data_IF_917363557855
#
_entry.id   IF_917363557855
#
_cell.length_a   1.000
_cell.length_b   1.000
_cell.length_c   1.000
_cell.angle_alpha   90.00
_cell.angle_beta   90.00
_cell.angle_gamma   90.00
#
_symmetry.space_group_name_H-M   'P 1'
#
loop_
_entity.id
_entity.type
_entity.pdbx_description
1 polymer ?
#
# COMPACT_ATOMS: atom_id res chain seq x y z
N UNK A 1 -10.34 -16.47 -12.90
CA UNK A 1 -9.85 -15.46 -11.83
C UNK A 1 -8.67 -15.46 -11.41
N UNK A 2 -7.53 -14.56 -11.44
CA UNK A 2 -6.14 -13.91 -11.22
C UNK A 2 -6.57 -14.89 -9.49
N UNK A 3 -5.81 -15.56 -9.21
CA UNK A 3 -4.93 -15.92 -7.84
C UNK A 3 -4.05 -14.94 -7.48
N UNK A 4 -4.13 -14.34 -6.15
CA UNK A 4 -3.16 -13.06 -6.05
C UNK A 4 -2.18 -13.43 -5.00
N UNK A 5 -1.18 -14.23 -5.09
CA UNK A 5 -0.35 -14.51 -4.29
C UNK A 5 0.61 -13.18 -3.81
N UNK A 6 0.43 -12.97 -2.49
CA UNK A 6 1.13 -12.13 -1.79
C UNK A 6 2.50 -12.18 -1.59
N UNK A 7 3.80 -10.86 -1.71
CA UNK A 7 4.84 -11.64 -1.31
C UNK A 7 5.06 -11.89 0.24
N UNK A 8 6.51 -12.32 0.21
CA UNK A 8 6.20 -13.04 1.33
C UNK A 8 6.53 -12.09 2.84
N UNK A 9 6.78 -10.54 2.32
CA UNK A 9 6.81 -9.73 3.37
C UNK A 9 5.89 -8.65 3.58
N UNK A 10 4.28 -9.19 2.96
CA UNK A 10 3.05 -9.09 3.01
C UNK A 10 2.17 -9.75 3.74
N UNK A 11 2.33 -10.12 5.19
CA UNK A 11 1.82 -11.70 5.67
C UNK A 11 0.03 -11.32 5.52
N UNK A 12 -0.20 -10.07 5.30
CA UNK A 12 -1.99 -9.92 5.30
C UNK A 12 -2.29 -8.96 4.02
N UNK A 13 -3.32 -9.69 3.66
CA UNK A 13 -4.16 -9.29 2.33
C UNK A 13 -4.86 -7.94 2.86
N UNK A 14 -5.08 -7.51 3.96
CA UNK A 14 -5.72 -5.74 4.70
C UNK A 14 -4.38 -5.52 4.22
N UNK A 15 -3.12 -6.06 4.59
CA UNK A 15 -2.04 -5.00 4.52
C UNK A 15 -1.43 -4.75 3.08
N UNK A 16 -1.40 -5.72 2.51
CA UNK A 16 -1.65 -5.31 0.86
C UNK A 16 -2.15 -4.45 0.49
N UNK A 17 -3.80 -4.32 1.07
CA UNK A 17 -4.73 -3.86 0.55
C UNK A 17 -4.56 -2.24 0.51
N UNK A 18 -4.15 -2.17 2.00
CA UNK A 18 -3.56 -0.84 2.91
C UNK A 18 -2.38 -0.32 2.10
N UNK A 19 -1.71 -0.76 1.90
CA UNK A 19 -0.38 -0.40 1.15
C UNK A 19 -0.34 0.19 -0.22
N UNK A 20 -1.15 -0.80 -0.68
CA UNK A 20 -1.42 -0.56 -2.38
C UNK A 20 -2.38 0.36 -2.43
N UNK A 21 -3.16 1.06 -1.93
CA UNK A 21 -4.25 1.92 -1.84
C UNK A 21 -3.71 3.21 -1.06
N UNK A 22 -2.73 3.79 -0.68
CA UNK A 22 -1.80 4.52 0.02
C UNK A 22 -0.71 4.71 -0.75
N UNK A 23 -0.66 3.87 -1.58
CA UNK A 23 0.82 4.10 -3.14
C UNK A 23 -0.12 4.35 -4.16
N UNK A 24 -1.65 4.36 -4.40
CA UNK A 24 -2.09 4.36 -5.64
C UNK A 24 -2.05 6.30 -5.15
N UNK A 25 -2.16 6.54 -4.04
CA UNK A 25 -2.70 8.05 -3.88
C UNK A 25 -1.59 8.89 -3.99
N UNK A 26 -0.23 8.43 -3.95
CA UNK A 26 1.14 9.05 -4.21
C UNK A 26 0.90 9.41 -5.61
N UNK A 27 0.42 8.07 -6.45
CA UNK A 27 0.75 8.13 -7.92
C UNK A 27 -0.48 9.05 -8.27
N UNK A 28 -1.50 9.48 -8.28
CA UNK A 28 -2.27 10.30 -8.45
C UNK A 28 -1.82 11.48 -8.55
N UNK A 29 -1.24 11.85 -6.75
CA UNK A 29 -0.33 12.62 -6.81
C UNK A 29 1.09 13.22 -7.61
N UNK A 30 1.12 12.57 -8.41
CA UNK A 30 1.97 13.09 -9.73
C UNK A 30 3.49 11.78 -9.10
N UNK A 31 3.49 11.13 -7.93
CA UNK A 31 4.64 10.58 -7.85
C UNK A 31 5.00 9.49 -9.06
N UNK A 32 6.44 9.26 -9.28
CA UNK A 32 6.92 8.57 -10.37
C UNK A 32 6.83 7.08 -10.08
N UNK A 33 6.30 6.77 -10.61
CA UNK A 33 5.93 4.68 -10.91
C UNK A 33 7.57 4.37 -10.79
N UNK A 34 7.84 3.28 -10.12
CA UNK A 34 8.95 2.60 -9.73
C UNK A 34 9.35 1.38 -10.60
N UNK A 35 8.23 0.71 -11.17
CA UNK A 35 7.86 -0.32 -11.89
C UNK A 35 7.46 0.19 -13.51
N UNK A 36 7.96 -0.88 -14.17
CA UNK A 36 7.45 -0.64 -15.61
C UNK A 36 6.14 -1.47 -15.34
N UNK A 37 5.05 -0.65 -15.67
CA UNK A 37 4.03 -1.32 -15.26
C UNK A 37 2.97 -0.72 -16.55
N UNK A 38 2.35 -2.15 -17.53
CA UNK A 38 1.63 -1.87 -18.40
C UNK A 38 0.40 -1.39 -18.56
N UNK A 39 -0.25 -0.61 -17.57
CA UNK A 39 -1.33 0.04 -17.06
C UNK A 39 -0.70 1.28 -17.05
N UNK A 40 -1.61 2.04 -17.11
CA UNK A 40 -1.73 3.91 -16.24
C UNK A 40 -2.50 3.75 -15.31
N UNK A 41 -3.56 2.60 -14.85
CA UNK A 41 -4.56 3.00 -13.56
C UNK A 41 -3.73 3.07 -12.52
N UNK A 42 -3.42 4.01 -11.92
CA UNK A 42 -2.94 3.94 -10.65
C UNK A 42 -2.70 2.96 -9.23
N UNK A 43 -3.97 2.44 -9.05
CA UNK A 43 -4.34 1.26 -8.18
C UNK A 43 -3.84 0.08 -8.61
N UNK A 44 -3.60 0.07 -10.04
CA UNK A 44 -2.80 -1.15 -10.94
C UNK A 44 -1.25 -1.34 -10.64
N UNK A 45 -0.61 -0.23 -10.63
CA UNK A 45 0.79 0.35 -10.59
C UNK A 45 1.10 0.12 -9.47
N UNK A 46 0.50 0.67 -8.41
CA UNK A 46 0.47 0.49 -6.95
C UNK A 46 0.75 -0.92 -6.75
N UNK A 47 -0.64 -2.06 -6.55
CA UNK A 47 -0.07 -3.14 -6.68
C UNK A 47 0.92 -3.73 -7.20
N UNK A 48 1.66 -3.85 -8.63
CA UNK A 48 2.44 -4.33 -9.20
C UNK A 48 3.70 -3.97 -8.33
N UNK A 49 3.93 -2.73 -8.36
CA UNK A 49 4.88 -2.02 -7.09
C UNK A 49 4.99 -2.64 -5.54
N UNK A 50 4.32 -3.21 -4.91
CA UNK A 50 4.01 -3.58 -4.18
C UNK A 50 4.10 -5.48 -3.87
N UNK A 51 3.50 -5.60 -5.14
CA UNK A 51 4.12 -7.23 -5.22
C UNK A 51 5.32 -7.44 -5.82
N UNK A 52 6.52 -6.26 -6.26
CA UNK A 52 7.67 -6.34 -6.55
C UNK A 52 8.49 -5.99 -5.57
N UNK A 53 7.95 -5.47 -4.27
CA UNK A 53 8.76 -5.57 -3.04
C UNK A 53 9.37 -3.77 -3.66
N UNK A 54 8.82 -3.10 -4.34
CA UNK A 54 9.23 -1.60 -4.67
C UNK A 54 9.04 -0.52 -3.80
N UNK A 55 8.33 -1.11 -3.05
CA UNK A 55 7.23 -0.28 -1.71
C UNK A 55 8.18 -0.35 -0.86
N UNK A 56 8.74 0.57 0.14
CA UNK A 56 8.77 0.49 1.67
C UNK A 56 8.11 0.77 2.55
N UNK A 57 7.40 0.26 3.31
CA UNK A 57 6.77 0.54 4.51
C UNK A 57 6.53 0.42 5.84
N UNK A 58 6.18 0.73 6.88
CA UNK A 58 6.20 0.68 8.10
C UNK A 58 4.83 0.60 8.70
N UNK A 59 4.20 -0.02 9.63
CA UNK A 59 3.40 0.04 10.69
C UNK A 59 3.36 0.81 11.53
N UNK A 60 2.90 1.97 11.51
CA UNK A 60 3.19 2.98 13.09
C UNK A 60 2.19 2.15 14.26
N UNK A 61 2.57 1.87 15.52
CA UNK A 61 1.86 1.26 16.50
C UNK A 61 1.48 2.62 16.93
N UNK A 62 -0.06 2.63 16.45
CA UNK A 62 -0.77 3.98 17.41
C UNK A 62 -1.06 3.68 18.67
N UNK A 63 0.06 4.62 19.43
CA UNK A 63 -0.30 4.69 21.12
C UNK A 63 -1.93 4.93 21.43
N UNK A 64 -1.95 4.64 22.27
CA UNK A 64 -3.70 4.18 22.68
C UNK A 64 -4.21 5.21 22.92
N UNK A 65 -5.74 5.71 22.17
CA UNK A 65 -6.44 6.81 22.49
C UNK A 65 -5.78 7.32 23.47
N UNK A 66 -5.02 9.11 23.25
CA UNK A 66 -4.95 9.83 24.71
C UNK A 66 -6.36 10.02 25.28
N UNK A 67 -7.02 9.41 26.09
CA UNK A 67 -8.00 9.71 27.15
C UNK A 67 -8.21 11.27 26.49
N UNK A 68 -9.59 11.84 26.30
CA UNK A 68 -9.76 13.00 25.68
C UNK A 68 -10.86 13.03 27.27
N UNK A 69 -10.29 13.75 27.98
CA UNK A 69 -10.93 14.01 29.49
C UNK A 69 -12.10 14.79 28.98
N UNK A 70 -13.61 14.59 29.18
CA UNK A 70 -15.23 14.35 29.16
C UNK A 70 -15.05 15.77 30.12
N UNK A 71 -15.58 16.78 29.42
CA UNK A 71 -15.50 18.34 29.99
C UNK A 71 -16.90 18.94 30.23
#
# INVERSE_FOLDING_TARGET
>A
MTHLILPKDVDSKFRFITVAAQRAKQLQNGAKARVEARSRKPTRVAMQEVLAGAVSWEVKDEAPPKEVPEA
#
